data_IF_245576658549
#
_entry.id   IF_245576658549
#
_cell.length_a   1.000
_cell.length_b   1.000
_cell.length_c   1.000
_cell.angle_alpha   90.00
_cell.angle_beta   90.00
_cell.angle_gamma   90.00
#
_symmetry.space_group_name_H-M   'P 1'
#
loop_
_entity.id
_entity.type
_entity.pdbx_description
1 polymer ?
#
# COMPACT_ATOMS: atom_id res chain seq x y z
N UNK A 1 15.74 13.71 -20.92
CA UNK A 1 15.48 12.59 -19.97
C UNK A 1 16.44 12.90 -19.25
N UNK A 2 16.25 12.59 -17.95
CA UNK A 2 17.30 12.39 -16.87
C UNK A 2 16.98 11.52 -15.83
N UNK A 3 18.35 11.21 -15.61
CA UNK A 3 18.77 9.53 -15.26
C UNK A 3 18.23 10.45 -13.51
N UNK A 4 17.44 8.76 -12.54
CA UNK A 4 17.10 9.02 -11.26
C UNK A 4 17.63 7.83 -10.63
N UNK A 5 18.18 8.19 -9.76
CA UNK A 5 18.33 7.13 -8.89
C UNK A 5 17.41 6.55 -7.46
N UNK A 6 16.73 5.72 -7.46
CA UNK A 6 15.62 5.68 -6.67
C UNK A 6 15.63 4.22 -5.56
N UNK A 7 15.47 4.43 -4.50
CA UNK A 7 15.29 3.08 -3.62
C UNK A 7 14.15 2.73 -3.48
N UNK A 8 13.41 1.57 -4.29
CA UNK A 8 12.55 0.99 -4.16
C UNK A 8 12.42 -0.57 -3.57
N UNK A 9 11.39 -0.36 -2.53
CA UNK A 9 11.10 -1.94 -2.21
C UNK A 9 13.23 -2.45 -1.55
N UNK A 10 13.62 -1.52 -1.05
CA UNK A 10 14.83 -1.85 -0.24
C UNK A 10 16.14 -2.15 -1.37
N UNK A 11 15.93 -2.12 -2.60
CA UNK A 11 16.82 -2.19 -3.56
C UNK A 11 17.20 -0.87 -4.25
N UNK A 12 18.26 -0.26 -5.34
CA UNK A 12 18.65 0.77 -5.62
C UNK A 12 17.92 0.14 -7.08
N UNK A 13 18.01 1.57 -8.06
CA UNK A 13 17.22 1.37 -9.43
C UNK A 13 17.00 2.50 -9.82
N UNK A 14 17.93 2.65 -11.15
CA UNK A 14 18.03 3.40 -12.12
C UNK A 14 17.29 3.62 -13.23
N UNK A 15 16.65 4.93 -13.47
CA UNK A 15 15.64 5.03 -14.71
C UNK A 15 16.24 6.27 -15.25
N UNK A 16 15.78 6.48 -16.57
CA UNK A 16 16.49 7.63 -17.62
C UNK A 16 14.49 7.75 -17.91
N UNK A 17 14.30 9.05 -17.59
CA UNK A 17 12.93 9.34 -17.58
C UNK A 17 12.58 11.02 -17.59
N UNK A 18 11.66 11.75 -17.58
CA UNK A 18 11.86 13.09 -17.76
C UNK A 18 11.26 13.25 -16.14
N UNK A 19 11.36 14.40 -15.99
CA UNK A 19 11.30 14.52 -14.41
C UNK A 19 10.06 14.63 -13.88
N UNK A 20 8.90 14.97 -14.93
CA UNK A 20 8.03 15.36 -14.90
C UNK A 20 7.02 13.77 -14.97
N UNK A 21 7.62 12.72 -15.40
CA UNK A 21 7.42 11.51 -15.08
C UNK A 21 6.44 10.88 -14.29
N UNK A 22 5.01 10.78 -13.69
CA UNK A 22 4.57 9.97 -12.83
C UNK A 22 5.25 9.09 -12.00
N UNK A 23 5.46 8.47 -10.81
CA UNK A 23 6.28 7.92 -10.19
C UNK A 23 5.13 6.14 -10.87
N UNK A 24 4.35 6.29 -10.63
CA UNK A 24 2.90 5.54 -11.54
C UNK A 24 3.63 4.41 -12.68
N UNK A 25 4.25 5.44 -13.84
CA UNK A 25 4.56 4.59 -14.83
C UNK A 25 6.01 4.40 -14.54
N UNK A 26 6.69 4.49 -13.51
CA UNK A 26 8.00 4.67 -13.65
C UNK A 26 8.00 3.50 -12.92
N UNK A 27 7.47 3.20 -11.91
CA UNK A 27 6.83 1.60 -11.17
C UNK A 27 6.56 0.36 -12.19
N UNK A 28 5.71 0.85 -13.16
CA UNK A 28 4.93 -0.14 -14.06
C UNK A 28 5.88 -0.71 -15.36
N UNK A 29 6.17 0.69 -15.85
CA UNK A 29 6.76 0.39 -17.16
C UNK A 29 8.30 0.65 -16.85
N UNK A 30 8.92 1.65 -16.24
CA UNK A 30 10.53 1.52 -15.96
C UNK A 30 10.63 -0.07 -15.60
N UNK A 31 10.18 -0.44 -14.38
CA UNK A 31 10.72 -1.05 -12.90
C UNK A 31 9.92 -2.51 -13.07
N UNK A 32 8.64 -2.51 -14.31
CA UNK A 32 8.17 -3.46 -14.53
C UNK A 32 7.41 -4.21 -12.97
N UNK A 33 7.20 -3.26 -11.81
CA UNK A 33 6.34 -3.56 -10.91
C UNK A 33 4.81 -3.01 -11.08
N UNK A 34 4.23 -3.71 -11.43
CA UNK A 34 2.71 -3.80 -11.98
C UNK A 34 2.08 -4.17 -11.00
N UNK A 35 1.99 -3.74 -9.77
CA UNK A 35 1.19 -4.24 -8.26
C UNK A 35 0.37 -3.05 -8.45
N UNK A 36 0.94 -1.75 -8.33
CA UNK A 36 0.26 -0.54 -8.12
C UNK A 36 -0.76 -0.37 -9.56
N UNK A 37 -1.74 -0.05 -9.43
CA UNK A 37 -2.77 -0.14 -10.55
C UNK A 37 -3.06 1.18 -10.57
N UNK A 38 -3.16 1.73 -11.96
CA UNK A 38 -3.98 2.77 -12.74
C UNK A 38 -5.34 2.59 -12.40
N UNK A 39 -5.71 3.99 -12.18
CA UNK A 39 -7.59 3.92 -12.14
C UNK A 39 -7.83 5.55 -12.33
N UNK A 40 -7.72 6.33 -11.65
CA UNK A 40 -8.40 7.67 -12.18
C UNK A 40 -7.42 8.65 -12.61
N UNK A 41 -6.02 8.11 -12.22
CA UNK A 41 -5.09 9.62 -13.12
C UNK A 41 -4.97 10.98 -12.05
N UNK A 42 -5.62 11.22 -11.58
CA UNK A 42 -5.88 12.32 -10.81
C UNK A 42 -6.18 12.17 -9.13
N UNK A 43 -5.59 11.43 -8.43
CA UNK A 43 -5.00 10.99 -7.30
C UNK A 43 -6.25 10.51 -6.47
N UNK A 44 -8.13 10.50 -6.72
CA UNK A 44 -8.85 10.58 -6.10
C UNK A 44 -9.32 8.63 -5.81
N UNK A 45 -8.95 7.78 -6.39
CA UNK A 45 -9.27 6.51 -6.77
C UNK A 45 -8.51 5.72 -5.40
N UNK A 46 -7.29 6.37 -5.28
CA UNK A 46 -6.38 5.59 -4.28
C UNK A 46 -5.52 3.99 -4.51
N UNK A 47 -5.95 3.88 -6.10
CA UNK A 47 -5.80 2.67 -6.62
C UNK A 47 -4.33 2.37 -6.81
N UNK A 48 -3.41 3.62 -7.10
CA UNK A 48 -2.07 3.64 -7.37
C UNK A 48 -1.15 4.49 -5.70
N UNK A 49 -1.88 3.83 -4.55
CA UNK A 49 -1.29 4.28 -3.87
C UNK A 49 -0.16 3.13 -3.30
N UNK A 50 1.23 3.99 -3.04
CA UNK A 50 2.98 3.28 -2.48
C UNK A 50 2.81 4.65 -1.71
N UNK A 51 4.01 3.48 -0.82
CA UNK A 51 4.46 4.65 0.50
C UNK A 51 5.78 5.03 -0.44
N UNK A 52 6.16 6.64 -0.04
CA UNK A 52 6.82 7.21 0.19
C UNK A 52 7.43 8.12 1.54
N UNK A 53 8.47 7.63 1.77
CA UNK A 53 9.28 7.68 2.94
C UNK A 53 8.17 7.13 3.84
N UNK A 54 7.41 5.92 3.89
CA UNK A 54 6.52 5.42 4.77
C UNK A 54 5.44 6.18 4.46
N UNK A 55 5.41 7.27 4.11
CA UNK A 55 3.91 8.46 3.99
C UNK A 55 3.27 7.26 2.83
N UNK A 56 1.59 7.49 2.75
CA UNK A 56 0.92 6.96 1.81
C UNK A 56 0.80 8.02 0.34
N UNK A 57 1.12 7.51 -0.88
CA UNK A 57 1.57 8.70 -1.57
C UNK A 57 0.99 8.21 -2.91
N UNK A 58 0.05 8.72 -3.52
CA UNK A 58 -0.47 8.77 -5.05
C UNK A 58 0.34 8.46 -5.91
N UNK A 59 0.86 7.42 -6.19
CA UNK A 59 1.94 7.96 -7.58
C UNK A 59 1.39 7.75 -8.66
N UNK A 60 0.56 8.14 -9.06
CA UNK A 60 0.36 9.22 -10.41
C UNK A 60 0.08 10.54 -10.38
N UNK A 61 0.07 11.79 -9.15
CA UNK A 61 0.33 12.95 -9.45
C UNK A 61 1.58 13.20 -8.77
N UNK A 62 2.74 11.96 -8.66
CA UNK A 62 3.67 11.96 -7.86
C UNK A 62 4.60 12.26 -9.51
N UNK A 63 5.61 13.50 -9.14
CA UNK A 63 6.48 12.98 -10.27
C UNK A 63 7.75 12.63 -9.77
N UNK A 64 8.40 11.75 -10.79
CA UNK A 64 9.59 11.19 -10.05
C UNK A 64 10.73 11.99 -9.24
N UNK A 65 10.63 13.51 -10.12
CA UNK A 65 11.66 13.85 -10.14
C UNK A 65 11.37 14.96 -8.57
N UNK A 66 10.05 14.65 -7.87
CA UNK A 66 9.69 15.08 -6.03
C UNK A 66 10.60 14.11 -5.34
N UNK A 67 10.29 12.86 -5.94
CA UNK A 67 10.57 11.45 -4.64
C UNK A 67 12.44 11.86 -4.03
N UNK A 68 13.21 12.39 -5.06
CA UNK A 68 14.30 12.60 -4.44
C UNK A 68 15.07 11.11 -4.01
N UNK A 69 15.72 11.48 -2.23
CA UNK A 69 16.24 9.95 -1.81
C UNK A 69 15.34 9.17 -0.91
N UNK A 70 13.86 9.64 -1.03
CA UNK A 70 13.38 8.83 -0.22
C UNK A 70 12.97 7.59 -0.78
N UNK A 71 13.06 6.56 0.16
CA UNK A 71 12.59 5.48 0.09
C UNK A 71 11.33 5.04 -0.41
N UNK A 72 11.14 4.68 -1.67
CA UNK A 72 9.30 3.61 -1.88
C UNK A 72 9.48 2.49 -1.85
N UNK A 73 8.06 2.21 -1.27
CA UNK A 73 7.93 0.95 -1.01
C UNK A 73 6.08 0.81 -1.96
N UNK A 74 6.06 -0.51 -2.57
CA UNK A 74 5.04 -0.36 -3.35
C UNK A 74 4.49 -1.97 -2.58
N UNK A 75 3.62 -2.58 -3.21
CA UNK A 75 2.98 -3.54 -2.72
C UNK A 75 3.74 -5.09 -2.52
N UNK A 76 4.21 -5.19 -4.01
CA UNK A 76 5.89 -5.91 -4.19
C UNK A 76 6.44 -5.83 -2.82
N UNK A 77 6.88 -4.93 -1.82
CA UNK A 77 7.57 -4.91 -0.60
C UNK A 77 6.79 -4.15 0.16
N UNK A 78 5.64 -4.77 0.70
CA UNK A 78 4.99 -4.99 2.23
C UNK A 78 5.12 -5.69 2.72
N UNK A 79 5.23 -7.00 2.08
CA UNK A 79 6.12 -7.97 2.99
C UNK A 79 5.57 -9.14 1.41
N UNK A 80 7.46 -9.41 0.75
CA UNK A 80 7.19 -10.74 -0.45
C UNK A 80 7.11 -11.62 0.22
N UNK A 81 6.55 -11.81 0.92
CA UNK A 81 6.64 -13.62 1.18
C UNK A 81 5.00 -13.81 1.92
N UNK A 82 4.09 -12.39 1.53
CA UNK A 82 2.59 -12.62 1.95
C UNK A 82 2.35 -12.91 3.28
N UNK A 83 3.72 -12.48 4.07
CA UNK A 83 3.19 -13.23 5.76
C UNK A 83 2.56 -11.76 6.35
N UNK A 84 2.52 -10.50 5.77
CA UNK A 84 2.55 -9.57 6.63
C UNK A 84 0.91 -9.39 7.01
N UNK A 85 0.18 -9.15 8.16
CA UNK A 85 -1.18 -9.60 8.92
C UNK A 85 -2.32 -8.80 7.93
N UNK A 86 -2.22 -7.87 7.29
CA UNK A 86 -3.19 -7.06 6.22
C UNK A 86 -3.11 -8.25 5.08
N UNK A 87 -2.25 -8.68 4.30
CA UNK A 87 -2.13 -9.80 3.57
C UNK A 87 -3.07 -11.42 3.76
N UNK A 88 -2.28 -11.40 5.25
CA UNK A 88 -3.30 -12.49 5.60
C UNK A 88 -4.38 -13.08 5.92
N UNK A 89 -4.94 -11.13 6.40
CA UNK A 89 -6.38 -11.22 6.89
C UNK A 89 -7.50 -11.11 5.60
N UNK A 90 -6.74 -10.60 4.07
CA UNK A 90 -7.13 -10.31 3.18
C UNK A 90 -7.44 -11.74 2.28
N UNK A 91 -6.96 -12.60 2.77
CA UNK A 91 -6.83 -14.29 2.12
C UNK A 91 -7.97 -14.68 3.00
N UNK A 92 -7.71 -14.75 4.27
CA UNK A 92 -8.77 -15.04 5.40
C UNK A 92 -10.05 -14.94 5.36
N UNK A 93 -10.58 -13.79 4.67
CA UNK A 93 -11.66 -12.86 4.82
C UNK A 93 -12.48 -13.16 3.48
N UNK A 94 -11.72 -13.83 2.32
CA UNK A 94 -11.83 -13.78 0.84
C UNK A 94 -12.23 -11.85 0.50
N UNK A 95 -11.44 -11.10 1.45
CA UNK A 95 -11.93 -9.54 0.99
C UNK A 95 -11.84 -8.99 -0.71
N UNK A 96 -11.43 -9.30 -1.48
CA UNK A 96 -10.98 -8.72 -3.02
C UNK A 96 -12.39 -9.61 -3.41
N UNK A 97 -12.70 -8.59 -5.14
CA UNK A 97 -13.51 -9.38 -5.93
C UNK A 97 -12.42 -9.26 -7.30
N UNK A 98 -12.76 -8.15 -7.78
CA UNK A 98 -11.96 -7.97 -9.22
C UNK A 98 -10.19 -7.56 -8.91
N UNK A 99 -10.14 -7.55 -7.92
CA UNK A 99 -8.93 -7.69 -7.20
C UNK A 99 -8.24 -5.70 -7.96
N UNK A 100 -8.67 -5.27 -8.25
CA UNK A 100 -7.82 -3.94 -9.15
C UNK A 100 -7.67 -2.89 -7.85
N UNK A 101 -8.20 -2.61 -6.89
CA UNK A 101 -8.19 -1.14 -5.96
C UNK A 101 -7.16 -1.78 -4.63
N UNK A 102 -6.97 -3.40 -4.87
CA UNK A 102 -6.76 -3.99 -3.52
C UNK A 102 -5.41 -3.38 -3.23
N UNK A 103 -4.35 -3.43 -3.98
CA UNK A 103 -3.18 -3.11 -3.68
C UNK A 103 -2.72 -1.57 -2.94
N UNK A 104 -3.57 -0.70 -3.52
CA UNK A 104 -3.78 0.74 -2.53
C UNK A 104 -4.77 0.54 -1.51
N UNK A 105 -5.63 -0.62 -1.39
CA UNK A 105 -6.39 -0.46 -0.21
C UNK A 105 -5.37 -1.08 1.02
N UNK A 106 -4.38 -2.00 0.78
CA UNK A 106 -3.94 -2.81 1.69
C UNK A 106 -2.55 -2.03 1.67
N UNK A 107 -1.99 -1.09 1.12
CA UNK A 107 -1.24 0.21 1.16
C UNK A 107 -1.54 1.18 2.24
N UNK A 108 -2.81 1.33 1.99
CA UNK A 108 -3.39 2.59 2.49
C UNK A 108 -3.52 2.05 3.93
N UNK A 109 -3.81 1.38 3.98
CA UNK A 109 -4.27 0.48 5.41
C UNK A 109 -3.45 0.05 6.56
N UNK A 110 -2.12 -0.61 5.45
CA UNK A 110 -0.98 -0.33 6.15
C UNK A 110 -0.34 0.80 7.00
N UNK A 111 -0.38 1.78 6.19
CA UNK A 111 0.12 3.09 6.64
C UNK A 111 -1.04 3.55 7.74
N UNK A 112 -2.35 3.04 8.01
CA UNK A 112 -3.25 2.81 8.93
C UNK A 112 -2.97 2.75 10.32
N UNK A 113 -2.70 0.95 10.26
CA UNK A 113 -2.18 0.15 11.32
C UNK A 113 -0.85 1.02 11.61
N UNK A 114 -0.02 0.98 11.07
CA UNK A 114 1.37 1.47 11.51
C UNK A 114 1.01 2.76 12.45
N UNK A 115 0.15 3.33 12.29
CA UNK A 115 -0.03 4.70 13.27
C UNK A 115 -1.04 4.48 14.29
N UNK A 116 -1.85 3.52 14.06
CA UNK A 116 -3.06 3.39 15.29
C UNK A 116 -3.07 1.94 14.98
N UNK A 117 -2.12 0.63 15.48
CA UNK A 117 -2.39 -0.17 15.49
C UNK A 117 -3.75 -1.09 16.03
N UNK A 118 -4.57 0.17 16.73
CA UNK A 118 -6.06 -0.64 16.88
C UNK A 118 -7.53 0.43 16.93
N UNK A 119 -7.27 0.57 14.92
CA UNK A 119 -8.67 1.48 14.87
C UNK A 119 -9.93 1.54 15.04
N UNK A 120 -10.37 2.75 15.84
CA UNK A 120 -11.76 2.17 15.72
C UNK A 120 -12.40 2.68 14.31
N UNK A 121 -13.88 2.11 14.15
CA UNK A 121 -14.53 2.38 12.42
C UNK A 121 -14.51 3.63 12.31
N UNK A 122 -14.40 4.60 12.91
CA UNK A 122 -14.32 5.86 12.87
C UNK A 122 -12.80 6.36 12.26
N UNK A 123 -11.84 5.29 12.64
CA UNK A 123 -10.45 5.67 11.96
C UNK A 123 -10.32 5.04 10.78
N UNK A 124 -11.25 3.91 10.51
CA UNK A 124 -10.78 3.23 9.56
C UNK A 124 -11.17 4.07 8.48
N UNK A 125 -12.33 4.27 8.58
CA UNK A 125 -13.39 5.14 7.62
C UNK A 125 -12.60 6.56 6.79
N UNK A 126 -12.20 7.18 7.79
CA UNK A 126 -11.62 8.47 7.96
C UNK A 126 -10.32 7.89 6.97
N UNK A 127 -9.22 6.67 7.06
CA UNK A 127 -7.97 6.57 6.64
C UNK A 127 -8.29 5.95 5.26
N UNK A 128 -9.38 5.34 5.10
CA UNK A 128 -9.86 4.76 3.93
C UNK A 128 -10.65 5.48 2.74
N UNK A 129 -10.74 6.73 3.11
CA UNK A 129 -12.11 7.95 2.52
C UNK A 129 -11.12 7.94 1.05
N UNK A 130 -10.55 7.88 0.97
CA UNK A 130 -9.72 8.20 -0.79
C UNK A 130 -8.96 7.10 -0.92
N UNK A 131 -10.20 5.97 -0.90
CA UNK A 131 -9.50 4.85 -1.27
C UNK A 131 -11.05 3.92 -2.18
N UNK A 132 -11.18 3.81 -3.69
CA UNK A 132 -12.47 3.54 -4.52
C UNK A 132 -12.19 1.83 -4.69
N UNK A 133 -13.47 1.36 -4.38
CA UNK A 133 -13.86 0.19 -4.71
C UNK A 133 -15.03 0.15 -5.68
N UNK A 134 -14.96 -0.39 -7.00
CA UNK A 134 -16.45 -0.70 -8.07
C UNK A 134 -16.96 -1.56 -7.29
N UNK A 135 -16.46 -2.74 -7.10
CA UNK A 135 -17.15 -3.96 -6.35
C UNK A 135 -18.01 -3.67 -4.90
N UNK A 136 -17.76 -2.61 -4.51
CA UNK A 136 -18.05 -2.37 -3.46
C UNK A 136 -17.73 -3.23 -2.38
N UNK A 137 -16.73 -3.94 -2.30
CA UNK A 137 -15.92 -4.83 -1.31
C UNK A 137 -15.52 -3.86 0.53
N UNK A 138 -16.23 -2.75 0.65
CA UNK A 138 -15.91 -1.86 1.61
C UNK A 138 -15.64 -2.60 3.13
N UNK A 139 -17.57 -3.78 3.07
CA UNK A 139 -17.51 -4.02 4.20
C UNK A 139 -16.30 -5.23 4.90
N UNK A 140 -15.98 -5.75 3.73
CA UNK A 140 -14.66 -7.04 3.73
C UNK A 140 -13.83 -6.21 3.99
N UNK A 141 -13.33 -4.86 3.40
CA UNK A 141 -11.90 -4.23 3.22
C UNK A 141 -12.02 -4.04 4.95
N UNK A 142 -12.89 -3.65 5.28
CA UNK A 142 -13.13 -3.19 6.99
C UNK A 142 -12.81 -4.14 8.17
N UNK A 143 -13.38 -4.98 7.41
CA UNK A 143 -13.24 -6.89 8.41
C UNK A 143 -12.04 -7.20 7.87
N UNK A 144 -11.30 -6.82 7.44
CA UNK A 144 -10.16 -7.53 6.93
C UNK A 144 -9.03 -6.53 7.34
N UNK A 145 -9.24 -5.28 8.00
CA UNK A 145 -8.62 -4.27 8.43
C UNK A 145 -8.33 -4.35 10.02
N UNK A 146 -9.74 -4.80 10.26
CA UNK A 146 -9.63 -5.25 11.70
C UNK A 146 -9.02 -6.41 12.32
N UNK A 147 -9.21 -7.13 11.57
CA UNK A 147 -8.51 -8.84 10.98
C UNK A 147 -7.07 -9.00 11.52
N UNK A 148 -6.57 -7.78 10.96
CA UNK A 148 -4.75 -7.46 10.76
C UNK A 148 -4.68 -6.98 11.59
N UNK A 149 -5.36 -6.17 12.51
CA UNK A 149 -5.13 -5.87 13.81
C UNK A 149 -5.04 -6.76 14.79
N UNK A 150 -5.84 -7.55 15.09
CA UNK A 150 -5.76 -8.87 16.11
C UNK A 150 -4.52 -9.69 16.01
N UNK A 151 -4.20 -10.42 14.27
CA UNK A 151 -3.20 -10.93 14.31
C UNK A 151 -2.27 -10.02 14.53
N UNK A 152 -1.98 -8.85 14.51
CA UNK A 152 -0.65 -8.24 15.14
C UNK A 152 -0.77 -8.05 16.60
N UNK A 153 -1.55 -8.38 17.07
CA UNK A 153 -1.85 -8.28 18.90
C UNK A 153 -1.31 -9.72 19.29
N UNK A 154 -1.93 -10.90 18.72
CA UNK A 154 -1.59 -12.26 19.01
C UNK A 154 -0.45 -12.10 19.46
N UNK A 155 0.47 -11.96 18.04
CA UNK A 155 1.79 -11.94 17.99
C UNK A 155 2.67 -11.91 19.30
N UNK A 156 1.40 -11.03 20.08
CA UNK A 156 2.75 -10.24 21.57
C UNK A 156 2.21 -11.81 22.69
N UNK A 157 1.00 -12.53 22.62
CA UNK A 157 0.45 -13.28 23.74
C UNK A 157 1.14 -14.76 23.74
N UNK A 158 2.00 -15.11 22.99
CA UNK A 158 2.44 -16.63 23.30
C UNK A 158 4.80 -16.71 23.86
N UNK A 159 4.36 -15.19 25.21
CA UNK A 159 5.41 -15.45 26.19
C UNK A 159 5.20 -14.85 27.40
N UNK A 160 4.43 -15.92 28.10
CA UNK A 160 4.29 -15.58 29.62
C UNK A 160 3.19 -16.54 30.23
N UNK A 161 3.39 -17.64 30.90
CA UNK A 161 2.37 -18.19 31.69
C UNK A 161 2.72 -19.63 31.85
N UNK A 162 4.02 -20.48 32.02
CA UNK A 162 4.14 -21.27 32.46
C UNK A 162 4.36 -20.79 34.30
N UNK A 163 3.09 -21.17 34.77
CA UNK A 163 3.80 -22.39 36.14
C UNK A 163 2.14 -22.54 36.71
#
# INVERSE_FOLDING_TARGET
>A
MSKYTLTVNGQSRSVDVAPDTPMLWVLRDSLGLVGTKYGCGIGECGACTIHVNGSPTRACQTPVSSVGRSPVTTIEGLDAAGKHPLQQAWVELDVPQCGHCQAGQLMSAAALLRKNPRPSDADIDAAMKGNMCRCASYVRIRAGIKRAAELRSGGVSEKGGER
#
